data_IF_236206855669
#
_entry.id   IF_236206855669
#
_cell.length_a   1.000
_cell.length_b   1.000
_cell.length_c   1.000
_cell.angle_alpha   90.00
_cell.angle_beta   90.00
_cell.angle_gamma   90.00
#
_symmetry.space_group_name_H-M   'P 1'
#
loop_
_entity.id
_entity.type
_entity.pdbx_description
1 polymer ?
#
# COMPACT_ATOMS: atom_id res chain seq x y z
N UNK A 1 -16.77 -19.12 -13.31
CA UNK A 1 -16.08 -20.38 -13.21
C UNK A 1 -17.17 -21.22 -12.49
N UNK A 2 -17.41 -21.92 -13.38
CA UNK A 2 -18.19 -23.53 -12.82
C UNK A 2 -17.90 -24.88 -13.90
N UNK A 3 -18.04 -26.01 -13.61
CA UNK A 3 -17.65 -27.09 -13.74
C UNK A 3 -18.05 -27.39 -15.55
N UNK A 4 -19.26 -27.06 -15.73
CA UNK A 4 -19.29 -26.97 -17.18
C UNK A 4 -20.77 -25.62 -17.15
N UNK A 5 -20.76 -24.75 -18.41
CA UNK A 5 -21.11 -23.66 -19.00
C UNK A 5 -22.38 -23.94 -19.37
N UNK A 6 -22.56 -25.23 -20.39
CA UNK A 6 -23.07 -25.45 -21.53
C UNK A 6 -24.41 -26.41 -20.30
N UNK A 7 -25.07 -25.79 -19.83
CA UNK A 7 -25.77 -26.68 -18.81
C UNK A 7 -27.44 -25.34 -19.05
N UNK A 8 -28.88 -25.74 -18.86
CA UNK A 8 -29.36 -24.66 -19.15
C UNK A 8 -29.82 -23.96 -17.88
N UNK A 9 -29.32 -24.40 -16.55
CA UNK A 9 -29.11 -23.45 -15.48
C UNK A 9 -28.03 -22.28 -15.68
N UNK A 10 -27.28 -22.46 -15.80
CA UNK A 10 -25.86 -21.78 -16.14
C UNK A 10 -25.77 -20.86 -16.89
N UNK A 11 -26.47 -21.40 -18.27
CA UNK A 11 -26.58 -20.60 -19.51
C UNK A 11 -27.84 -19.13 -19.18
N UNK A 12 -29.29 -19.64 -18.32
CA UNK A 12 -29.58 -18.78 -17.87
C UNK A 12 -29.71 -17.59 -16.27
N UNK A 13 -28.61 -18.54 -15.91
CA UNK A 13 -27.79 -17.87 -15.01
C UNK A 13 -26.84 -16.63 -15.79
N UNK A 14 -26.05 -17.58 -16.14
CA UNK A 14 -24.75 -16.35 -17.10
C UNK A 14 -25.75 -15.09 -17.64
N UNK A 15 -27.15 -15.22 -18.31
CA UNK A 15 -28.20 -14.38 -19.38
C UNK A 15 -28.18 -13.28 -18.01
N UNK A 16 -28.98 -13.90 -16.96
CA UNK A 16 -29.51 -12.93 -15.74
C UNK A 16 -28.66 -11.92 -15.38
N UNK A 17 -27.35 -12.58 -15.29
CA UNK A 17 -25.88 -11.60 -14.79
C UNK A 17 -25.22 -10.32 -15.69
N UNK A 18 -25.32 -10.79 -16.56
CA UNK A 18 -25.14 -10.33 -18.05
C UNK A 18 -26.51 -9.26 -18.03
N UNK A 19 -27.28 -9.28 -17.94
CA UNK A 19 -28.46 -7.85 -17.81
C UNK A 19 -28.81 -7.28 -16.90
N UNK A 20 -28.05 -7.86 -15.59
CA UNK A 20 -28.21 -7.40 -14.38
C UNK A 20 -26.66 -6.07 -14.42
N UNK A 21 -25.63 -6.99 -15.06
CA UNK A 21 -24.35 -5.91 -15.37
C UNK A 21 -24.82 -4.52 -16.09
N UNK A 22 -25.91 -4.85 -17.13
CA UNK A 22 -25.96 -3.67 -17.96
C UNK A 22 -26.43 -2.71 -17.03
N UNK A 23 -27.82 -3.26 -16.55
CA UNK A 23 -28.69 -2.13 -16.04
C UNK A 23 -28.34 -1.83 -14.68
N UNK A 24 -27.77 -2.44 -14.31
CA UNK A 24 -27.62 -1.89 -12.11
C UNK A 24 -26.03 -0.94 -12.78
N UNK A 25 -25.27 -0.70 -13.42
CA UNK A 25 -23.95 -0.55 -13.31
C UNK A 25 -24.32 0.80 -13.88
N UNK A 26 -23.44 1.90 -13.08
CA UNK A 26 -23.81 3.21 -13.30
C UNK A 26 -23.21 3.90 -14.85
N UNK A 27 -22.18 3.17 -15.29
CA UNK A 27 -20.93 3.51 -16.13
C UNK A 27 -21.23 2.68 -17.19
N UNK A 28 -22.47 1.36 -17.19
CA UNK A 28 -22.44 0.33 -18.86
C UNK A 28 -22.82 0.72 -19.82
N UNK A 29 -22.34 0.80 -20.64
CA UNK A 29 -21.94 1.07 -22.63
C UNK A 29 -23.08 -0.35 -23.28
N UNK A 30 -22.14 -1.13 -23.13
CA UNK A 30 -22.37 -2.26 -23.97
C UNK A 30 -21.84 -4.00 -22.75
N UNK A 31 -22.76 -4.62 -22.84
CA UNK A 31 -21.98 -6.39 -22.24
C UNK A 31 -21.72 -6.70 -23.68
N UNK A 32 -21.36 -8.12 -23.00
CA UNK A 32 -20.39 -9.02 -24.61
C UNK A 32 -20.18 -10.31 -23.11
N UNK A 33 -21.45 -11.25 -23.46
CA UNK A 33 -21.28 -12.66 -22.60
C UNK A 33 -21.70 -13.74 -24.05
N UNK A 34 -21.25 -15.15 -23.78
CA UNK A 34 -21.45 -15.94 -24.64
C UNK A 34 -22.90 -16.03 -24.84
N UNK A 35 -24.16 -15.58 -24.24
CA UNK A 35 -25.50 -15.45 -24.61
C UNK A 35 -25.93 -14.14 -24.67
N UNK A 36 -24.66 -13.10 -25.14
CA UNK A 36 -25.52 -11.79 -26.01
C UNK A 36 -24.32 -11.58 -27.06
N UNK A 37 -23.77 -12.70 -27.62
CA UNK A 37 -23.14 -12.18 -28.68
C UNK A 37 -24.04 -12.58 -29.89
N UNK A 38 -23.89 -11.44 -30.58
CA UNK A 38 -24.63 -11.41 -31.75
C UNK A 38 -23.59 -11.49 -33.24
N UNK A 39 -23.55 -12.12 -34.40
CA UNK A 39 -23.15 -12.46 -35.24
C UNK A 39 -23.75 -12.22 -36.57
N UNK A 40 -23.08 -11.54 -37.68
CA UNK A 40 -23.86 -11.27 -38.73
C UNK A 40 -23.61 -12.88 -39.92
N UNK A 41 -24.32 -13.39 -40.47
CA UNK A 41 -23.99 -14.61 -41.16
C UNK A 41 -25.20 -14.09 -42.57
N UNK A 42 -24.32 -14.49 -43.51
CA UNK A 42 -24.66 -14.37 -44.94
C UNK A 42 -25.76 -15.42 -45.21
N UNK A 43 -26.78 -14.96 -45.86
CA UNK A 43 -27.72 -16.08 -46.12
C UNK A 43 -28.19 -15.62 -48.11
N UNK A 44 -28.80 -16.28 -48.49
CA UNK A 44 -29.20 -16.10 -50.08
C UNK A 44 -30.05 -14.97 -50.40
N UNK A 45 -31.03 -14.30 -49.32
CA UNK A 45 -31.09 -13.45 -49.26
C UNK A 45 -30.78 -11.87 -48.33
N UNK A 46 -29.92 -12.41 -48.23
CA UNK A 46 -28.93 -11.08 -47.74
C UNK A 46 -27.90 -11.20 -46.10
N UNK A 47 -27.87 -10.70 -44.95
CA UNK A 47 -27.62 -10.73 -43.90
C UNK A 47 -28.58 -10.52 -42.93
N UNK A 48 -28.29 -12.19 -42.08
CA UNK A 48 -28.89 -11.57 -40.65
C UNK A 48 -28.33 -12.53 -39.32
N UNK A 49 -28.47 -11.66 -38.29
CA UNK A 49 -28.34 -11.37 -36.94
C UNK A 49 -28.35 -13.20 -36.28
N UNK A 50 -27.21 -13.74 -36.17
CA UNK A 50 -28.23 -14.99 -35.30
C UNK A 50 -26.92 -14.72 -34.02
N UNK A 51 -27.69 -15.42 -32.87
CA UNK A 51 -26.80 -15.30 -31.48
C UNK A 51 -26.55 -17.01 -31.70
N UNK A 52 -25.54 -17.29 -30.65
CA UNK A 52 -24.96 -18.31 -30.17
C UNK A 52 -26.19 -19.18 -29.23
N UNK A 53 -26.57 -18.35 -28.34
CA UNK A 53 -27.18 -19.03 -27.37
C UNK A 53 -28.94 -18.20 -27.83
N UNK A 54 -29.35 -19.46 -28.23
CA UNK A 54 -30.75 -18.87 -28.42
C UNK A 54 -31.90 -18.09 -26.93
N UNK A 55 -32.84 -17.07 -27.49
CA UNK A 55 -33.67 -16.63 -26.15
C UNK A 55 -34.43 -18.09 -25.48
N UNK A 56 -34.78 -18.57 -26.30
CA UNK A 56 -35.16 -20.03 -25.46
C UNK A 56 -34.12 -20.86 -25.36
N UNK A 57 -33.41 -21.42 -24.39
CA UNK A 57 -32.55 -22.15 -23.49
C UNK A 57 -33.16 -23.50 -23.81
N UNK A 58 -32.26 -24.55 -24.71
CA UNK A 58 -32.58 -25.63 -24.77
C UNK A 58 -32.24 -26.82 -23.53
N UNK A 59 -32.97 -27.73 -23.34
CA UNK A 59 -32.80 -28.60 -22.09
C UNK A 59 -31.13 -29.33 -21.93
N UNK A 60 -31.00 -29.88 -21.17
CA UNK A 60 -30.00 -30.65 -21.23
C UNK A 60 -29.71 -31.67 -21.83
N UNK A 61 -27.88 -31.88 -22.70
CA UNK A 61 -28.50 -33.04 -23.13
C UNK A 61 -28.98 -33.77 -24.81
N UNK A 62 -29.84 -32.27 -25.45
CA UNK A 62 -30.51 -32.25 -26.12
C UNK A 62 -29.38 -32.03 -27.15
N UNK A 63 -29.26 -32.43 -28.66
CA UNK A 63 -29.51 -32.43 -29.73
C UNK A 63 -28.44 -30.57 -30.15
N UNK A 64 -29.72 -29.92 -29.33
CA UNK A 64 -29.92 -28.45 -29.57
C UNK A 64 -28.49 -28.07 -29.02
N UNK A 65 -28.54 -28.72 -27.49
CA UNK A 65 -27.44 -28.21 -26.45
C UNK A 65 -26.31 -28.53 -27.20
N UNK A 66 -25.87 -29.41 -27.71
CA UNK A 66 -24.42 -29.86 -28.78
C UNK A 66 -24.20 -29.02 -30.01
N UNK A 67 -25.61 -28.41 -30.13
CA UNK A 67 -25.06 -27.50 -30.99
C UNK A 67 -24.66 -26.06 -31.08
N UNK A 68 -25.11 -25.61 -30.07
CA UNK A 68 -25.01 -24.60 -29.57
C UNK A 68 -23.55 -24.29 -29.13
N UNK A 69 -23.04 -25.68 -28.30
CA UNK A 69 -21.41 -25.48 -28.11
C UNK A 69 -20.59 -26.33 -29.49
N UNK A 70 -21.28 -26.68 -30.23
CA UNK A 70 -20.77 -26.75 -31.14
C UNK A 70 -19.96 -24.85 -32.48
N UNK A 71 -21.09 -24.71 -32.22
CA UNK A 71 -21.13 -23.19 -32.99
C UNK A 71 -20.59 -22.30 -32.06
N UNK A 72 -20.37 -21.96 -30.75
CA UNK A 72 -19.31 -21.34 -29.78
C UNK A 72 -18.31 -21.68 -30.25
N UNK A 73 -17.42 -23.18 -30.17
CA UNK A 73 -15.96 -23.14 -30.20
C UNK A 73 -15.81 -23.40 -31.92
N UNK A 74 -16.92 -23.42 -32.32
CA UNK A 74 -16.66 -23.10 -34.02
C UNK A 74 -16.08 -21.56 -34.64
N UNK A 75 -16.35 -20.42 -33.74
CA UNK A 75 -16.12 -19.13 -34.02
C UNK A 75 -14.78 -18.81 -33.13
N UNK A 76 -13.91 -18.15 -34.11
CA UNK A 76 -12.85 -17.78 -33.31
C UNK A 76 -12.46 -16.48 -31.99
N UNK A 77 -13.44 -15.60 -32.48
CA UNK A 77 -13.85 -14.64 -32.02
C UNK A 77 -14.64 -14.76 -30.23
N UNK A 78 -15.10 -16.22 -30.30
CA UNK A 78 -15.92 -17.08 -28.80
C UNK A 78 -15.20 -17.47 -27.88
N UNK A 79 -14.63 -18.81 -28.97
CA UNK A 79 -13.38 -19.38 -28.41
C UNK A 79 -12.30 -18.91 -28.45
N UNK A 80 -11.76 -18.84 -27.17
CA UNK A 80 -10.03 -18.47 -26.02
C UNK A 80 -10.70 -17.00 -25.63
N UNK A 81 -12.00 -16.27 -26.17
CA UNK A 81 -11.93 -15.36 -25.61
C UNK A 81 -13.02 -15.34 -24.71
N UNK A 82 -14.30 -15.93 -24.85
CA UNK A 82 -15.70 -15.90 -24.03
C UNK A 82 -15.87 -16.95 -23.63
N UNK A 83 -15.03 -17.80 -23.91
CA UNK A 83 -14.87 -19.14 -23.13
C UNK A 83 -14.23 -20.00 -23.63
N UNK A 84 -13.21 -20.63 -22.07
CA UNK A 84 -12.03 -22.01 -22.34
C UNK A 84 -12.21 -22.95 -23.21
N UNK A 85 -11.19 -23.24 -23.52
CA UNK A 85 -10.95 -24.35 -24.74
C UNK A 85 -12.18 -26.20 -24.05
N UNK A 86 -12.18 -25.81 -22.32
CA UNK A 86 -12.43 -26.74 -21.24
C UNK A 86 -14.11 -26.73 -20.79
N UNK A 87 -14.72 -25.38 -21.57
CA UNK A 87 -15.64 -25.02 -21.17
C UNK A 87 -16.22 -24.24 -19.36
N UNK A 88 -14.69 -24.85 -18.88
CA UNK A 88 -15.25 -24.28 -17.04
C UNK A 88 -15.01 -22.93 -16.97
N UNK A 89 -14.69 -22.18 -17.97
CA UNK A 89 -14.43 -20.45 -17.69
C UNK A 89 -15.06 -19.97 -18.62
N UNK A 90 -15.80 -19.44 -18.23
CA UNK A 90 -16.57 -17.83 -19.08
C UNK A 90 -16.30 -16.89 -18.97
N UNK A 91 -16.05 -15.57 -19.90
CA UNK A 91 -16.04 -13.74 -19.48
C UNK A 91 -17.16 -13.21 -19.91
N UNK A 92 -17.70 -12.39 -19.21
CA UNK A 92 -18.29 -11.57 -19.32
C UNK A 92 -17.99 -10.05 -19.32
N UNK A 93 -17.57 -9.90 -20.91
CA UNK A 93 -16.94 -8.50 -20.81
C UNK A 93 -17.89 -7.39 -20.75
N UNK A 94 -18.22 -6.52 -19.95
CA UNK A 94 -18.50 -4.99 -19.54
C UNK A 94 -17.96 -3.80 -20.07
N UNK A 95 -18.66 -2.95 -21.63
CA UNK A 95 -17.80 -1.39 -21.98
C UNK A 95 -18.11 -0.76 -20.97
N UNK A 96 -17.39 0.01 -20.54
CA UNK A 96 -17.96 0.87 -19.71
C UNK A 96 -18.00 2.56 -21.13
N UNK A 97 -19.03 3.24 -20.39
CA UNK A 97 -18.82 4.62 -20.78
C UNK A 97 -17.52 5.92 -20.62
N UNK A 98 -16.79 6.37 -21.10
CA UNK A 98 -16.07 7.63 -20.79
C UNK A 98 -15.93 8.22 -19.51
N UNK A 99 -15.34 7.76 -17.81
CA UNK A 99 -15.83 8.49 -17.11
C UNK A 99 -15.49 9.61 -17.27
N UNK A 100 -15.89 10.40 -16.28
CA UNK A 100 -16.00 12.47 -15.95
C UNK A 100 -14.67 12.69 -15.70
N UNK A 101 -14.32 13.82 -16.37
CA UNK A 101 -13.00 13.96 -15.89
C UNK A 101 -12.66 14.16 -14.57
N UNK A 102 -11.24 14.31 -14.15
CA UNK A 102 -11.18 14.51 -12.62
C UNK A 102 -11.59 15.70 -11.34
N UNK A 103 -12.01 16.66 -12.29
CA UNK A 103 -11.78 17.99 -11.93
C UNK A 103 -13.16 18.19 -11.58
N UNK A 104 -14.27 17.22 -12.10
CA UNK A 104 -15.87 17.39 -12.02
C UNK A 104 -16.29 16.25 -10.92
N UNK A 105 -16.04 15.14 -10.78
CA UNK A 105 -16.05 14.54 -9.61
C UNK A 105 -15.35 15.01 -8.42
N UNK A 106 -14.11 15.28 -8.28
CA UNK A 106 -13.09 15.68 -7.07
C UNK A 106 -14.20 17.32 -6.75
N UNK A 107 -14.65 17.77 -7.37
CA UNK A 107 -15.44 19.60 -6.63
C UNK A 107 -16.39 18.68 -5.83
N UNK A 108 -17.18 17.98 -6.92
CA UNK A 108 -18.33 17.37 -5.84
C UNK A 108 -18.04 16.84 -4.75
N UNK A 109 -16.82 16.18 -3.93
CA UNK A 109 -16.58 15.41 -3.22
C UNK A 109 -16.83 14.11 -3.12
N UNK A 110 -17.07 13.56 -4.50
CA UNK A 110 -17.60 12.12 -4.76
C UNK A 110 -16.09 11.05 -4.77
N UNK A 111 -16.57 9.91 -4.84
CA UNK A 111 -15.64 8.84 -4.85
C UNK A 111 -15.19 8.81 -6.02
N UNK A 112 -13.95 8.35 -6.69
CA UNK A 112 -14.01 8.20 -8.43
C UNK A 112 -14.48 6.76 -8.70
N UNK A 113 -15.08 7.08 -10.03
CA UNK A 113 -15.97 6.37 -10.75
C UNK A 113 -15.70 4.82 -11.04
N UNK A 114 -14.01 5.08 -10.93
CA UNK A 114 -13.45 3.44 -10.94
C UNK A 114 -13.79 2.76 -9.83
N UNK A 115 -14.21 3.31 -8.44
CA UNK A 115 -14.13 2.80 -7.28
C UNK A 115 -15.80 2.35 -7.29
N UNK A 116 -17.05 3.29 -7.63
CA UNK A 116 -18.10 3.19 -7.73
C UNK A 116 -18.24 1.92 -8.42
N UNK A 117 -17.92 1.60 -9.59
CA UNK A 117 -18.11 0.64 -10.54
C UNK A 117 -17.56 -0.47 -10.27
N UNK A 118 -16.35 -0.70 -9.69
CA UNK A 118 -15.96 -1.82 -8.76
C UNK A 118 -17.12 -2.40 -7.44
N UNK A 119 -17.55 -1.16 -6.93
CA UNK A 119 -18.02 -1.66 -5.42
C UNK A 119 -19.81 -1.99 -6.61
N UNK A 120 -20.08 -1.71 -7.23
CA UNK A 120 -21.37 -2.30 -7.68
C UNK A 120 -21.26 -3.59 -8.50
N UNK A 121 -19.81 -3.87 -9.47
CA UNK A 121 -19.19 -5.23 -9.46
C UNK A 121 -19.33 -6.14 -8.36
N UNK A 122 -18.76 -5.86 -7.32
CA UNK A 122 -18.60 -6.60 -6.16
C UNK A 122 -19.64 -6.76 -5.62
N UNK A 123 -21.04 -6.07 -5.58
CA UNK A 123 -22.00 -6.14 -4.81
C UNK A 123 -23.26 -6.82 -5.70
N UNK A 124 -23.29 -6.78 -7.18
CA UNK A 124 -23.57 -7.70 -8.25
C UNK A 124 -23.05 -9.28 -7.99
N UNK A 125 -21.64 -9.38 -8.09
CA UNK A 125 -20.82 -10.87 -7.91
C UNK A 125 -21.38 -11.83 -6.86
N UNK A 126 -21.70 -10.96 -5.45
CA UNK A 126 -21.87 -11.70 -4.37
C UNK A 126 -23.39 -12.01 -4.36
N UNK A 127 -23.74 -11.80 -5.07
CA UNK A 127 -25.37 -12.39 -5.06
C UNK A 127 -25.36 -13.66 -4.75
N UNK A 128 -26.10 -14.12 -3.77
CA UNK A 128 -26.52 -15.79 -3.40
C UNK A 128 -26.81 -16.63 -5.22
N UNK A 129 -27.36 -15.73 -5.69
CA UNK A 129 -28.32 -16.24 -6.99
C UNK A 129 -27.07 -16.52 -7.87
N UNK A 130 -26.14 -15.87 -7.96
CA UNK A 130 -24.97 -16.26 -9.21
C UNK A 130 -23.87 -16.90 -8.33
N UNK A 131 -24.10 -17.67 -7.19
CA UNK A 131 -23.21 -18.79 -6.54
C UNK A 131 -22.58 -19.74 -7.19
N UNK A 132 -23.62 -20.40 -8.10
CA UNK A 132 -23.75 -21.45 -8.91
C UNK A 132 -22.31 -21.32 -9.98
N UNK A 133 -22.48 -20.01 -10.43
CA UNK A 133 -20.96 -19.78 -11.52
C UNK A 133 -19.71 -19.27 -10.79
N UNK A 134 -19.44 -18.95 -9.51
CA UNK A 134 -18.70 -18.37 -9.02
C UNK A 134 -17.79 -17.54 -9.89
N UNK A 135 -18.61 -16.48 -9.56
CA UNK A 135 -18.16 -15.43 -10.55
C UNK A 135 -16.97 -14.47 -10.06
N UNK A 136 -15.87 -14.04 -10.58
CA UNK A 136 -15.26 -13.29 -10.31
C UNK A 136 -14.91 -11.86 -11.15
N UNK A 137 -14.86 -11.03 -10.35
CA UNK A 137 -14.08 -9.33 -11.23
C UNK A 137 -13.16 -9.82 -11.64
N UNK A 138 -12.90 -8.76 -12.31
CA UNK A 138 -11.24 -8.29 -12.84
C UNK A 138 -11.65 -6.65 -14.08
N UNK A 139 -10.53 -6.21 -13.74
CA UNK A 139 -10.75 -5.16 -14.81
C UNK A 139 -9.73 -4.29 -13.52
N UNK A 140 -10.10 -2.66 -14.70
CA UNK A 140 -9.33 -1.31 -13.56
C UNK A 140 -9.95 -1.38 -12.44
N UNK A 141 -11.49 -0.74 -12.84
CA UNK A 141 -11.98 -0.27 -11.81
C UNK A 141 -12.56 -1.35 -10.83
N UNK A 142 -12.55 -2.39 -10.94
CA UNK A 142 -12.96 -3.73 -10.18
C UNK A 142 -11.37 -3.62 -8.83
N UNK A 143 -10.44 -3.87 -9.94
CA UNK A 143 -8.98 -3.78 -9.63
C UNK A 143 -9.05 -2.96 -8.04
N UNK A 144 -8.87 -1.48 -8.47
CA UNK A 144 -9.24 -0.23 -8.08
C UNK A 144 -10.00 -0.24 -6.92
N UNK A 145 -11.10 -0.69 -6.88
CA UNK A 145 -12.36 -1.03 -5.58
C UNK A 145 -11.24 -1.87 -4.57
N UNK A 146 -11.35 -3.06 -4.45
CA UNK A 146 -10.79 -4.16 -4.10
C UNK A 146 -9.41 -3.46 -3.47
N UNK A 147 -8.43 -2.84 -3.79
CA UNK A 147 -7.63 -2.29 -3.60
C UNK A 147 -7.59 -1.42 -2.91
N UNK A 148 -8.77 -0.67 -2.69
CA UNK A 148 -9.31 0.57 -1.81
C UNK A 148 -9.74 0.16 -0.97
N UNK A 149 -10.21 -0.70 -0.75
CA UNK A 149 -10.77 -1.41 0.60
C UNK A 149 -9.89 -2.15 1.34
N UNK A 150 -8.90 -3.08 0.63
CA UNK A 150 -7.88 -3.30 1.21
C UNK A 150 -6.98 -2.92 1.85
N UNK A 151 -6.24 -1.79 1.27
CA UNK A 151 -5.77 -0.85 1.80
C UNK A 151 -6.27 0.13 3.27
N UNK A 152 -7.63 0.03 3.03
CA UNK A 152 -8.52 0.76 3.94
C UNK A 152 -8.32 -0.14 5.21
N UNK A 153 -8.58 -1.49 5.46
CA UNK A 153 -8.59 -2.56 6.03
C UNK A 153 -7.04 -2.39 6.63
N UNK A 154 -6.14 -2.89 5.95
CA UNK A 154 -4.51 -3.34 6.30
C UNK A 154 -3.88 -1.80 6.75
N UNK A 155 -4.27 -0.89 6.69
CA UNK A 155 -3.85 0.56 7.06
C UNK A 155 -4.05 0.34 8.83
N UNK A 156 -5.21 0.62 8.85
CA UNK A 156 -4.93 0.26 10.45
C UNK A 156 -4.14 -0.64 11.22
N UNK A 157 -4.31 -1.90 11.17
CA UNK A 157 -3.73 -2.83 11.38
C UNK A 157 -1.83 -2.69 11.21
N UNK A 158 -1.34 -2.40 9.76
CA UNK A 158 0.07 -2.00 9.69
C UNK A 158 0.43 -1.18 10.82
N UNK A 159 -0.39 -0.13 10.97
CA UNK A 159 -0.27 1.25 11.84
C UNK A 159 -0.56 0.51 13.29
N UNK A 160 -1.14 -0.25 13.71
CA UNK A 160 -1.10 -0.45 15.10
C UNK A 160 0.25 -1.40 15.29
N UNK A 161 0.47 -2.45 14.38
CA UNK A 161 1.70 -3.21 14.65
C UNK A 161 3.05 -2.52 14.36
N UNK A 162 3.52 -0.99 13.99
CA UNK A 162 3.96 -0.59 13.87
C UNK A 162 4.10 0.59 15.09
N UNK A 163 3.19 0.54 15.38
CA UNK A 163 3.55 1.58 16.66
C UNK A 163 3.81 0.35 17.88
N UNK A 164 3.07 -0.58 18.22
CA UNK A 164 3.61 -1.57 18.98
C UNK A 164 4.96 -1.85 18.59
N UNK A 165 5.74 -1.90 18.01
CA UNK A 165 6.93 -2.25 17.18
C UNK A 165 8.29 -1.30 17.74
N UNK A 166 7.32 0.00 17.79
CA UNK A 166 7.82 1.28 18.21
C UNK A 166 8.05 1.68 19.30
N UNK A 167 7.08 1.55 20.31
CA UNK A 167 6.57 0.91 22.01
C UNK A 167 7.79 -0.26 22.65
N UNK A 168 8.04 -1.23 21.72
CA UNK A 168 8.69 -2.29 22.49
C UNK A 168 10.05 -1.88 22.58
N UNK A 169 10.46 -1.26 21.10
CA UNK A 169 11.82 -0.79 20.54
C UNK A 169 12.40 0.47 21.34
N UNK A 170 11.33 1.23 21.89
CA UNK A 170 11.83 2.31 22.87
C UNK A 170 11.37 2.09 23.95
N UNK A 171 10.70 1.33 24.51
CA UNK A 171 10.99 0.31 26.14
C UNK A 171 12.26 -0.31 26.33
N UNK A 172 12.77 -1.13 25.23
CA UNK A 172 13.92 -1.60 25.44
C UNK A 172 15.16 -0.77 25.64
N UNK A 173 15.03 0.46 24.86
CA UNK A 173 16.37 1.00 24.41
C UNK A 173 16.12 2.39 25.55
N UNK A 174 15.14 2.97 26.04
CA UNK A 174 15.00 4.21 26.94
C UNK A 174 14.97 3.51 28.91
N UNK A 175 13.66 2.62 28.34
CA UNK A 175 13.28 1.80 30.21
C UNK A 175 12.96 3.57 30.33
N UNK A 176 11.55 4.44 29.78
CA UNK A 176 11.29 5.44 30.32
C UNK A 176 10.19 5.59 29.47
N UNK A 177 8.75 5.60 30.10
CA UNK A 177 7.96 6.13 29.82
C UNK A 177 7.71 7.45 29.04
N UNK A 178 8.30 8.44 28.99
CA UNK A 178 8.95 9.39 28.13
C UNK A 178 9.76 9.02 27.31
N UNK A 179 10.24 8.45 26.50
CA UNK A 179 11.12 7.87 25.85
C UNK A 179 10.09 6.88 24.88
N UNK A 180 9.60 6.40 25.51
CA UNK A 180 8.68 6.00 24.38
C UNK A 180 6.75 6.95 23.97
N UNK A 181 6.61 7.64 24.96
CA UNK A 181 5.89 8.87 24.43
C UNK A 181 6.29 10.13 22.95
N UNK A 182 7.57 10.47 23.17
CA UNK A 182 7.62 11.24 22.41
C UNK A 182 8.04 10.64 21.08
N UNK A 183 8.17 9.97 20.67
CA UNK A 183 8.03 9.23 18.81
C UNK A 183 6.98 9.33 18.75
N UNK A 184 6.14 8.68 19.38
CA UNK A 184 4.25 8.69 19.11
C UNK A 184 3.87 10.35 18.65
N UNK A 185 3.94 10.92 19.61
CA UNK A 185 3.93 12.24 19.72
C UNK A 185 4.24 13.03 18.41
N UNK A 186 5.54 12.85 18.60
CA UNK A 186 5.96 13.71 17.11
C UNK A 186 5.98 12.99 16.05
N UNK A 187 5.67 11.44 15.36
CA UNK A 187 4.52 10.64 14.58
C UNK A 187 3.69 11.46 14.04
N UNK A 188 2.60 11.52 15.02
CA UNK A 188 1.45 11.89 15.37
C UNK A 188 1.09 13.37 15.09
N UNK A 189 2.26 14.40 15.44
CA UNK A 189 1.83 15.64 15.26
C UNK A 189 2.41 15.88 13.68
N UNK A 190 3.68 15.32 13.35
CA UNK A 190 3.98 15.51 11.81
C UNK A 190 3.25 15.12 10.82
N UNK A 191 2.63 13.32 10.90
CA UNK A 191 1.82 13.16 10.14
C UNK A 191 0.28 13.80 9.96
N UNK A 192 -0.40 14.44 11.57
CA UNK A 192 -1.40 15.59 10.92
C UNK A 192 -1.17 16.85 10.36
N UNK A 193 -0.08 17.27 10.38
CA UNK A 193 0.73 18.66 9.74
C UNK A 193 0.69 18.56 8.30
N UNK A 194 1.26 17.27 7.75
CA UNK A 194 1.52 16.96 6.43
C UNK A 194 0.30 16.70 5.20
N UNK A 195 -0.63 16.03 6.23
CA UNK A 195 -1.66 15.69 5.77
C UNK A 195 -2.94 16.67 5.57
N UNK A 196 -2.98 17.44 6.81
CA UNK A 196 -3.73 19.01 6.99
C UNK A 196 -2.98 19.66 5.71
N UNK A 197 -1.79 20.10 5.28
CA UNK A 197 -1.60 20.97 4.53
C UNK A 197 -1.83 20.26 3.14
N UNK A 198 -1.98 18.51 3.11
CA UNK A 198 -2.05 18.16 1.65
C UNK A 198 -3.59 18.16 1.66
N UNK A 199 -4.04 18.04 2.50
CA UNK A 199 -5.85 18.25 2.56
C UNK A 199 -6.22 19.74 2.32
N UNK A 200 -5.79 20.47 2.96
CA UNK A 200 -5.58 22.23 2.66
C UNK A 200 -5.52 22.86 1.23
N UNK A 201 -4.34 22.00 0.47
CA UNK A 201 -3.91 22.46 -0.90
C UNK A 201 -4.26 21.72 -1.55
N UNK A 202 -5.02 20.71 -1.58
CA UNK A 202 -5.99 19.99 -2.44
C UNK A 202 -5.22 18.82 -3.10
N UNK A 203 -4.06 18.29 -2.67
CA UNK A 203 -3.20 17.57 -3.21
C UNK A 203 -3.67 16.34 -3.65
N UNK A 204 -2.83 15.76 -4.92
CA UNK A 204 -3.27 14.84 -5.37
C UNK A 204 -2.71 13.78 -3.98
N UNK A 205 -3.55 12.98 -3.19
CA UNK A 205 -2.61 11.42 -2.43
C UNK A 205 -3.53 10.47 -3.06
N UNK A 206 -2.47 9.25 -3.68
CA UNK A 206 -2.93 8.00 -4.04
C UNK A 206 -3.18 7.24 -2.90
N UNK A 207 -3.87 6.68 -2.71
CA UNK A 207 -4.62 5.66 -1.33
C UNK A 207 -3.74 4.50 -1.45
N UNK A 208 -2.72 4.13 -3.02
CA UNK A 208 -2.09 3.05 -2.61
C UNK A 208 -1.03 3.37 -2.27
N UNK A 209 -0.57 4.62 -2.14
CA UNK A 209 0.82 4.66 -1.90
C UNK A 209 0.81 5.35 -0.20
N UNK A 210 -0.06 6.05 0.17
CA UNK A 210 -0.83 6.80 1.49
C UNK A 210 0.40 5.85 2.68
N UNK A 211 0.68 4.53 2.76
CA UNK A 211 0.95 3.46 3.90
C UNK A 211 2.43 3.86 3.79
N UNK A 212 3.16 4.20 2.49
CA UNK A 212 4.90 4.55 2.59
C UNK A 212 5.19 5.68 3.54
N UNK A 213 4.82 7.15 3.20
CA UNK A 213 5.19 7.80 3.98
C UNK A 213 4.79 7.64 6.07
N UNK A 214 3.74 6.80 6.00
CA UNK A 214 3.20 6.77 7.80
C UNK A 214 4.47 5.94 7.77
N UNK A 215 4.70 4.54 7.69
CA UNK A 215 5.67 3.91 8.04
C UNK A 215 6.86 4.30 7.77
N UNK A 216 7.54 5.25 6.98
CA UNK A 216 8.39 5.93 7.33
C UNK A 216 8.70 6.73 7.99
N UNK A 217 7.83 7.66 8.23
CA UNK A 217 7.29 8.35 9.53
C UNK A 217 7.90 7.94 10.83
N UNK A 218 7.52 6.91 11.39
CA UNK A 218 7.26 5.72 12.21
C UNK A 218 9.00 5.62 12.42
N UNK A 219 9.86 4.89 11.37
CA UNK A 219 10.88 4.67 11.45
C UNK A 219 11.95 5.95 11.91
N UNK A 220 11.54 6.74 10.66
CA UNK A 220 12.37 8.09 11.37
C UNK A 220 12.52 8.72 12.90
N UNK A 221 11.19 8.45 12.93
CA UNK A 221 11.17 9.33 14.37
C UNK A 221 11.16 8.58 15.47
N UNK A 222 11.56 6.78 15.28
CA UNK A 222 11.91 6.21 16.25
C UNK A 222 13.58 6.33 16.35
N UNK A 223 14.35 6.62 14.90
CA UNK A 223 15.63 6.69 15.34
C UNK A 223 16.03 8.21 15.92
N UNK A 224 15.77 9.25 15.29
CA UNK A 224 15.73 10.64 15.59
C UNK A 224 15.54 10.77 17.91
N UNK A 225 14.59 9.85 17.69
CA UNK A 225 14.30 10.17 19.69
C UNK A 225 15.27 9.32 20.50
N UNK A 226 16.00 7.72 19.69
CA UNK A 226 16.62 7.22 20.37
C UNK A 226 17.98 7.99 20.60
N UNK A 227 18.38 8.63 19.59
CA UNK A 227 20.11 9.25 19.28
C UNK A 227 19.61 10.80 20.55
N UNK A 228 18.19 11.02 20.18
CA UNK A 228 18.18 12.40 21.37
C UNK A 228 18.08 11.70 22.42
N UNK A 229 17.27 10.86 23.25
CA UNK A 229 17.56 10.39 24.32
C UNK A 229 18.21 9.02 24.95
N UNK A 230 19.29 9.06 24.33
CA UNK A 230 19.91 8.16 24.61
C UNK A 230 21.25 9.14 24.93
N UNK A 231 21.83 10.06 24.64
CA UNK A 231 22.70 11.04 24.39
C UNK A 231 21.72 11.95 25.86
N UNK A 232 20.88 12.35 25.92
CA UNK A 232 20.57 13.07 27.18
C UNK A 232 20.69 12.20 28.46
N UNK A 233 20.32 11.15 28.63
CA UNK A 233 20.73 10.22 29.41
C UNK A 233 21.62 10.11 29.92
N UNK A 234 22.69 10.15 29.00
CA UNK A 234 24.66 10.55 29.06
C UNK A 234 24.40 11.79 30.00
N UNK A 235 24.14 12.56 29.94
CA UNK A 235 24.52 13.70 30.04
C UNK A 235 23.41 14.29 31.38
N UNK A 236 22.82 13.48 31.43
CA UNK A 236 21.96 13.82 32.52
C UNK A 236 22.16 13.13 34.03
N UNK A 237 22.92 12.01 33.71
CA UNK A 237 24.03 11.27 34.65
C UNK A 237 25.50 12.00 35.11
N UNK A 238 25.61 12.71 34.76
CA UNK A 238 26.66 13.86 34.32
C UNK A 238 26.40 14.99 34.99
N UNK A 239 25.54 15.58 34.80
CA UNK A 239 25.07 16.82 35.38
C UNK A 239 24.00 16.76 36.27
N UNK A 240 22.92 16.07 36.18
CA UNK A 240 22.09 15.87 37.49
C UNK A 240 20.76 16.89 36.86
N UNK A 241 21.39 17.76 36.12
CA UNK A 241 20.66 19.14 35.81
C UNK A 241 19.74 19.16 34.59
N UNK A 242 18.69 19.17 34.59
CA UNK A 242 17.91 18.91 33.41
C UNK A 242 18.08 19.42 32.09
N UNK A 243 18.04 20.72 32.44
CA UNK A 243 18.25 22.20 31.86
C UNK A 243 19.44 22.06 30.68
N UNK A 244 20.53 21.75 31.44
CA UNK A 244 21.89 21.91 31.16
C UNK A 244 21.74 20.35 29.85
N UNK A 245 21.80 19.20 30.81
CA UNK A 245 21.87 18.00 29.64
C UNK A 245 21.00 18.36 28.73
N UNK A 246 19.94 18.82 28.60
CA UNK A 246 19.01 19.18 27.20
C UNK A 246 19.76 20.36 26.06
N UNK A 247 20.37 20.85 27.11
CA UNK A 247 20.75 22.17 26.00
C UNK A 247 22.22 21.20 25.46
N UNK A 248 23.11 20.80 26.50
CA UNK A 248 24.13 20.00 25.65
C UNK A 248 23.69 18.73 24.16
N UNK A 249 22.75 18.14 25.19
CA UNK A 249 22.08 17.26 24.04
C UNK A 249 21.42 17.50 22.43
N UNK A 250 21.07 19.47 22.37
CA UNK A 250 21.07 19.71 21.14
C UNK A 250 22.00 20.24 20.48
N UNK A 251 23.04 20.70 21.15
CA UNK A 251 24.02 21.08 21.12
C UNK A 251 25.24 20.18 20.02
N UNK A 252 25.06 18.95 20.74
CA UNK A 252 25.93 18.22 19.79
C UNK A 252 25.59 16.96 19.23
N UNK A 253 23.66 16.65 19.59
CA UNK A 253 23.23 15.36 18.67
C UNK A 253 22.27 16.30 17.63
N UNK A 254 21.40 17.61 17.60
CA UNK A 254 20.76 17.98 17.47
C UNK A 254 20.98 18.32 15.54
N UNK A 255 22.64 18.50 15.45
CA UNK A 255 22.96 18.78 14.11
C UNK A 255 22.69 17.73 13.66
N UNK A 256 23.69 16.26 13.76
CA UNK A 256 23.45 14.93 13.51
C UNK A 256 22.26 14.92 13.49
N UNK A 257 20.99 14.91 13.58
CA UNK A 257 19.49 14.18 13.39
C UNK A 257 19.20 15.31 12.92
N UNK A 258 19.36 16.58 12.39
CA UNK A 258 19.11 17.55 11.75
C UNK A 258 19.56 17.02 9.93
N UNK A 259 20.97 16.84 9.97
CA UNK A 259 21.66 16.59 8.67
C UNK A 259 20.76 15.16 8.58
N UNK A 260 20.70 14.28 9.17
CA UNK A 260 20.10 12.82 8.90
C UNK A 260 18.83 12.91 8.22
N UNK A 261 18.27 13.63 8.77
CA UNK A 261 16.38 13.85 8.34
C UNK A 261 16.63 14.62 7.21
N UNK A 262 17.97 15.86 6.92
CA UNK A 262 17.72 16.45 5.90
C UNK A 262 18.52 15.66 4.40
N UNK A 263 19.27 14.90 4.90
CA UNK A 263 19.69 13.70 3.70
C UNK A 263 18.58 12.57 3.21
N UNK A 264 17.71 12.32 4.50
CA UNK A 264 16.96 11.91 3.80
C UNK A 264 15.36 12.14 3.03
N UNK A 265 15.14 13.85 3.34
CA UNK A 265 14.13 14.28 2.55
C UNK A 265 14.76 14.54 1.49
N UNK A 266 16.45 14.74 0.65
CA UNK A 266 16.70 15.11 -0.20
C UNK A 266 16.56 13.51 -1.08
N UNK A 267 16.77 12.56 -0.62
CA UNK A 267 17.01 11.41 -1.37
C UNK A 267 15.19 11.15 -1.79
N UNK A 268 14.49 10.91 -0.96
CA UNK A 268 12.70 11.35 -1.19
C UNK A 268 12.24 12.08 -2.44
N UNK A 269 12.84 13.51 -2.36
CA UNK A 269 12.74 14.26 -3.70
C UNK A 269 12.66 14.17 -4.63
N UNK A 270 14.21 13.01 -4.92
CA UNK A 270 14.70 12.63 -5.89
C UNK A 270 13.44 11.83 -7.06
N UNK A 271 12.13 11.34 -5.99
CA UNK A 271 11.34 10.81 -6.49
C UNK A 271 10.85 11.07 -8.11
N UNK A 272 10.56 12.42 -7.65
CA UNK A 272 9.97 13.88 -8.58
C UNK A 272 10.53 13.75 -9.62
N UNK A 273 11.80 13.19 -10.35
CA UNK A 273 12.77 12.90 -11.23
C UNK A 273 11.55 12.20 -12.43
N UNK A 274 10.81 10.83 -11.50
CA UNK A 274 10.47 9.85 -12.03
C UNK A 274 9.35 10.08 -12.95
N UNK A 275 8.81 9.85 -14.01
CA UNK A 275 7.63 10.59 -14.62
C UNK A 275 6.30 9.45 -14.71
N UNK A 276 6.54 9.34 -13.71
CA UNK A 276 4.82 8.51 -12.80
C UNK A 276 4.49 9.41 -11.71
N UNK A 277 2.83 9.32 -11.65
CA UNK A 277 2.21 10.50 -10.97
C UNK A 277 2.48 9.85 -9.19
N UNK A 278 1.90 8.34 -9.36
CA UNK A 278 2.30 7.77 -7.80
C UNK A 278 3.55 7.66 -6.78
N UNK A 279 4.87 7.68 -7.87
CA UNK A 279 6.25 8.31 -7.31
C UNK A 279 6.48 9.67 -7.26
N UNK A 280 6.15 10.85 -7.45
CA UNK A 280 5.56 12.03 -7.56
C UNK A 280 5.44 12.54 -5.64
N UNK A 281 3.55 11.51 -5.81
CA UNK A 281 3.01 11.68 -4.64
C UNK A 281 3.43 11.45 -3.64
N UNK A 282 4.31 9.78 -3.73
CA UNK A 282 5.68 9.26 -2.34
C UNK A 282 6.70 10.44 -2.25
N UNK A 283 7.16 11.39 -3.01
CA UNK A 283 8.63 11.93 -3.43
C UNK A 283 8.00 13.16 -2.28
N UNK A 284 7.02 13.76 -2.43
CA UNK A 284 6.25 15.16 -1.99
C UNK A 284 6.15 14.80 -0.45
N UNK A 285 5.08 13.79 -0.32
CA UNK A 285 4.33 12.94 0.87
C UNK A 285 5.20 12.57 2.17
N UNK A 286 6.28 11.94 1.38
CA UNK A 286 6.89 11.11 2.34
C UNK A 286 8.44 12.57 3.06
N UNK A 287 8.79 13.41 2.13
CA UNK A 287 9.90 14.50 2.22
C UNK A 287 8.69 15.26 3.25
N UNK A 288 7.23 15.91 2.85
CA UNK A 288 6.88 16.40 3.99
C UNK A 288 6.42 15.87 5.17
N UNK A 289 6.55 14.85 5.16
CA UNK A 289 5.96 13.65 6.59
C UNK A 289 7.28 13.41 7.38
N UNK A 290 8.37 13.36 6.78
CA UNK A 290 10.30 13.01 7.22
C UNK A 290 10.52 14.98 7.50
N UNK A 291 9.78 15.82 6.83
CA UNK A 291 10.28 17.43 7.12
C UNK A 291 9.57 17.17 8.71
N UNK A 292 8.27 17.43 8.67
CA UNK A 292 7.46 17.95 9.84
C UNK A 292 7.68 17.00 10.86
N UNK A 293 7.91 15.47 10.81
CA UNK A 293 8.57 14.48 11.88
C UNK A 293 10.03 14.86 12.39
N UNK A 294 10.37 15.51 11.64
CA UNK A 294 12.12 16.17 11.93
C UNK A 294 11.52 17.45 13.25
N UNK A 295 11.06 17.96 12.64
CA UNK A 295 10.37 19.41 13.63
C UNK A 295 10.10 18.79 14.54
N UNK A 296 8.86 18.33 14.91
CA UNK A 296 8.10 17.97 15.95
C UNK A 296 9.06 16.95 16.58
N UNK A 297 9.98 15.93 16.06
CA UNK A 297 11.00 15.60 17.17
C UNK A 297 12.02 16.12 18.12
N UNK A 298 12.74 17.23 17.15
CA UNK A 298 13.20 18.46 17.90
C UNK A 298 12.45 19.21 19.07
N UNK A 299 11.50 19.20 18.76
CA UNK A 299 10.82 20.20 19.64
C UNK A 299 10.10 19.75 20.72
N UNK A 300 9.14 18.73 20.48
CA UNK A 300 8.44 17.65 21.55
C UNK A 300 9.67 17.23 22.32
N UNK A 301 10.27 16.61 22.09
CA UNK A 301 11.64 15.42 22.49
C UNK A 301 12.48 16.45 24.02
N UNK A 302 12.87 17.73 24.04
CA UNK A 302 13.56 18.26 24.36
C UNK A 302 12.33 18.87 25.50
N UNK A 303 10.98 19.44 24.96
CA UNK A 303 9.93 19.66 26.03
C UNK A 303 9.58 18.58 27.05
N UNK A 304 9.69 17.43 25.80
CA UNK A 304 9.02 16.44 27.34
C UNK A 304 10.10 16.04 28.43
N UNK A 305 11.42 16.10 28.09
CA UNK A 305 12.54 15.63 28.89
C UNK A 305 12.86 16.98 29.36
N UNK A 306 12.23 17.84 29.72
CA UNK A 306 12.58 19.27 30.62
C UNK A 306 11.58 19.01 31.91
N UNK A 307 10.37 18.52 31.77
CA UNK A 307 9.72 17.66 32.57
C UNK A 307 10.07 16.92 33.71
N UNK A 308 10.41 17.01 35.00
CA UNK A 308 10.91 16.03 35.99
C UNK A 308 11.83 16.48 36.82
N UNK A 309 11.77 15.62 37.72
CA UNK A 309 13.14 16.07 38.90
C UNK A 309 14.40 16.08 38.45
N UNK A 310 15.30 16.98 39.06
CA UNK A 310 17.02 16.65 38.54
C UNK A 310 17.13 15.75 39.66
N UNK A 311 18.15 14.92 39.36
CA UNK A 311 19.24 14.28 40.00
C UNK A 311 20.57 14.08 40.57
N UNK A 312 21.04 14.01 41.40
CA UNK A 312 22.50 13.91 41.90
C UNK A 312 23.36 13.66 40.66
N UNK A 313 23.91 14.18 40.35
CA UNK A 313 25.23 13.75 39.51
C UNK A 313 26.11 12.31 39.70
N UNK A 314 26.60 11.66 38.83
CA UNK A 314 26.95 10.46 39.35
C UNK A 314 28.40 10.73 39.58
N UNK A 315 29.12 10.74 40.29
CA UNK A 315 30.41 10.73 40.56
C UNK A 315 30.86 9.88 39.68
N UNK A 316 32.29 10.01 38.99
CA UNK A 316 33.16 8.93 38.12
C UNK A 316 32.51 8.23 37.31
N UNK A 317 31.27 8.82 36.73
CA UNK A 317 30.73 8.11 35.35
C UNK A 317 31.14 8.84 33.81
N UNK A 318 31.76 8.04 33.66
CA UNK A 318 32.13 8.19 32.04
C UNK A 318 31.33 7.60 31.09
N UNK A 319 30.86 8.22 29.84
CA UNK A 319 30.29 7.86 29.16
C UNK A 319 30.57 6.16 28.55
N UNK A 320 32.03 5.73 28.83
CA UNK A 320 31.99 4.59 28.31
C UNK A 320 31.33 3.32 29.24
N UNK A 321 30.28 3.57 30.00
CA UNK A 321 30.26 2.27 31.08
C UNK A 321 30.01 0.95 30.13
N UNK A 322 30.76 0.37 30.42
CA UNK A 322 30.89 -1.19 30.40
C UNK A 322 29.37 -1.82 30.00
N UNK A 323 28.91 -1.76 28.90
CA UNK A 323 27.59 -2.33 28.62
C UNK A 323 27.66 -3.61 27.80
N UNK A 324 27.68 -5.02 28.16
CA UNK A 324 28.21 -6.03 27.14
C UNK A 324 27.73 -5.93 26.36
N UNK A 325 26.86 -5.12 25.21
CA UNK A 325 27.21 -4.47 24.08
C UNK A 325 27.63 -3.40 23.88
N UNK A 326 28.50 -2.67 24.59
CA UNK A 326 29.67 -2.25 24.36
C UNK A 326 31.16 -2.78 24.11
N UNK A 327 31.22 -3.82 24.80
CA UNK A 327 32.01 -4.55 24.67
C UNK A 327 32.09 -5.70 23.42
N UNK A 328 31.03 -6.20 23.02
CA UNK A 328 31.01 -7.08 22.04
C UNK A 328 30.93 -6.20 20.72
N UNK A 329 31.01 -5.28 20.65
CA UNK A 329 31.30 -3.84 19.57
C UNK A 329 32.81 -3.31 19.63
N UNK A 330 33.24 -3.21 20.74
CA UNK A 330 34.67 -3.31 20.88
C UNK A 330 35.66 -4.55 20.41
N UNK A 331 34.84 -5.38 21.10
CA UNK A 331 35.96 -6.80 20.58
C UNK A 331 35.45 -6.78 18.94
N UNK A 332 34.58 -6.55 18.38
CA UNK A 332 34.52 -6.69 17.12
C UNK A 332 35.36 -5.64 16.15
N UNK A 333 35.38 -4.80 17.03
CA UNK A 333 36.02 -3.10 15.92
C UNK A 333 37.49 -3.80 15.92
N UNK A 334 37.85 -4.40 17.30
CA UNK A 334 39.95 -4.82 17.71
C UNK A 334 39.84 -5.79 16.37
N UNK A 335 38.85 -6.82 16.42
CA UNK A 335 39.04 -8.23 15.42
C UNK A 335 39.14 -7.26 13.85
N UNK A 336 38.18 -6.79 13.54
CA UNK A 336 38.53 -5.85 12.56
C UNK A 336 39.70 -5.36 11.87
N UNK A 337 40.09 -4.06 12.88
CA UNK A 337 41.06 -3.38 13.07
C UNK A 337 42.55 -4.19 13.22
N UNK A 338 42.48 -5.59 13.85
CA UNK A 338 43.88 -6.36 13.61
C UNK A 338 44.49 -6.80 12.45
N UNK A 339 43.24 -7.28 11.13
CA UNK A 339 43.29 -7.49 10.03
C UNK A 339 42.54 -6.86 8.85
N UNK A 340 42.96 -5.74 8.73
CA UNK A 340 41.79 -5.18 8.25
C UNK A 340 41.83 -5.36 6.37
N UNK A 341 42.86 -5.58 5.71
CA UNK A 341 43.67 -6.24 4.52
C UNK A 341 42.78 -7.56 4.19
N UNK A 342 42.66 -8.86 5.32
CA UNK A 342 41.96 -10.09 4.93
C UNK A 342 40.15 -9.66 5.47
N UNK A 343 40.18 -9.23 5.98
CA UNK A 343 38.84 -8.53 6.33
C UNK A 343 38.06 -7.91 4.96
N UNK A 344 38.85 -7.05 4.89
CA UNK A 344 38.39 -6.21 3.26
C UNK A 344 38.38 -7.10 2.13
N UNK A 345 38.89 -7.65 2.26
CA UNK A 345 39.21 -8.67 0.81
C UNK A 345 38.07 -9.73 0.85
N UNK A 346 37.62 -10.46 1.90
CA UNK A 346 36.80 -11.31 2.31
C UNK A 346 35.56 -10.73 1.78
N UNK A 347 35.26 -9.62 2.53
CA UNK A 347 34.04 -8.47 2.04
C UNK A 347 34.18 -8.29 0.42
N UNK A 348 34.89 -7.58 0.09
CA UNK A 348 35.03 -7.82 -1.30
C UNK A 348 34.60 -8.90 -2.28
N UNK A 349 35.13 -9.75 -2.04
CA UNK A 349 35.01 -11.22 -2.26
C UNK A 349 33.66 -11.59 -2.53
N UNK A 350 33.05 -11.41 -1.18
CA UNK A 350 31.48 -12.44 -0.96
C UNK A 350 30.67 -11.23 -1.38
N UNK A 351 31.03 -9.60 -1.76
CA UNK A 351 29.81 -8.70 -2.28
C UNK A 351 30.05 -9.32 -4.22
N UNK A 352 31.43 -9.11 -4.66
CA UNK A 352 31.68 -9.35 -6.01
C UNK A 352 30.71 -10.99 -6.03
N UNK A 353 30.69 -12.11 -5.37
CA UNK A 353 29.81 -13.11 -5.37
C UNK A 353 28.62 -13.02 -5.58
N UNK A 354 28.27 -12.33 -4.86
CA UNK A 354 26.53 -11.86 -4.85
C UNK A 354 26.19 -11.14 -5.68
N UNK A 355 26.88 -10.47 -6.44
CA UNK A 355 26.72 -9.64 -7.85
C UNK A 355 26.78 -10.46 -8.99
N UNK A 356 27.42 -11.66 -9.10
CA UNK A 356 27.78 -12.90 -10.14
C UNK A 356 26.67 -13.51 -10.06
N UNK A 357 26.01 -13.95 -9.32
CA UNK A 357 24.63 -14.51 -9.33
C UNK A 357 23.22 -13.65 -8.95
#
# INVERSE_FOLDING_TARGET
QCDNHFTKENLTTLRALSNELLDSLSYADKVTSLTDIEFMVGSDDGMTIEQIVPDEIPEDGSQAMEAIKAKAYSKPHVARKLISEKGDLSWIMVKLRTFPKDSVWKQQGSVSPDIITGQEVEHIIKKPEYASLNPRGAGMPYVTHCKSVYIGKEMGRLMMIATIICMVVMICMTRSVRGVVAPIISVIGGLFITYGIAGWTQMYVDSTVLMIPMILSFAVAIAYNIHLFSYFKGRMRIHGERHKAIVETIKEIGWSVFFCGFTTLVSLLSFLAIPIRPMHCVGVISSMSVFFVLMTSLVITPLLLSFGKNQKPIEGFTEDSDTKWTKAIVSLSDKVLSNPRKIGLSFSAICILLCIG
#
